data_IF_988088438590
#
_entry.id   IF_988088438590
#
_cell.length_a   1.000
_cell.length_b   1.000
_cell.length_c   1.000
_cell.angle_alpha   90.00
_cell.angle_beta   90.00
_cell.angle_gamma   90.00
#
_symmetry.space_group_name_H-M   'P 1'
#
loop_
_entity.id
_entity.type
_entity.pdbx_description
1 polymer ?
#
# COMPACT_ATOMS: atom_id res chain seq x y z
N UNK A 1 -19.68 -20.03 -8.26
CA UNK A 1 -18.58 -19.82 -9.85
C UNK A 1 -19.53 -18.13 -10.16
N UNK A 2 -18.61 -17.29 -10.29
CA UNK A 2 -19.53 -16.41 -11.17
C UNK A 2 -18.36 -16.12 -12.52
N UNK A 3 -19.60 -15.49 -13.41
CA UNK A 3 -19.12 -15.24 -14.42
C UNK A 3 -18.39 -14.27 -15.32
N UNK A 4 -18.38 -13.65 -15.79
CA UNK A 4 -17.45 -12.38 -16.04
C UNK A 4 -16.79 -12.26 -17.35
N UNK A 5 -16.86 -11.32 -17.96
CA UNK A 5 -16.68 -10.74 -19.38
C UNK A 5 -14.65 -10.77 -18.98
N UNK A 6 -14.04 -11.53 -19.93
CA UNK A 6 -12.74 -11.34 -20.18
C UNK A 6 -11.91 -10.44 -20.93
N UNK A 7 -11.23 -10.01 -19.77
CA UNK A 7 -10.32 -9.00 -20.03
C UNK A 7 -8.78 -8.90 -18.95
N UNK A 8 -7.76 -7.89 -19.27
CA UNK A 8 -6.37 -8.18 -19.15
C UNK A 8 -6.76 -8.57 -17.56
N UNK A 9 -7.52 -7.68 -16.55
CA UNK A 9 -7.86 -8.05 -15.15
C UNK A 9 -8.57 -9.45 -15.18
N UNK A 10 -9.73 -9.58 -15.43
CA UNK A 10 -10.02 -11.13 -14.84
C UNK A 10 -9.60 -12.45 -15.18
N UNK A 11 -8.57 -12.57 -16.28
CA UNK A 11 -7.98 -13.36 -16.73
C UNK A 11 -6.75 -13.37 -15.52
N UNK A 12 -6.33 -12.87 -14.54
CA UNK A 12 -5.12 -12.73 -13.76
C UNK A 12 -5.43 -14.15 -12.69
N UNK A 13 -4.82 -14.70 -12.86
CA UNK A 13 -4.69 -15.79 -11.83
C UNK A 13 -3.95 -15.46 -10.82
N UNK A 14 -5.34 -15.66 -9.52
CA UNK A 14 -4.78 -15.17 -8.17
C UNK A 14 -6.11 -14.60 -6.70
N UNK A 15 -6.04 -14.27 -6.06
CA UNK A 15 -7.08 -13.81 -4.95
C UNK A 15 -7.44 -12.36 -5.33
N UNK A 16 -8.54 -12.21 -5.91
CA UNK A 16 -9.42 -10.77 -5.71
C UNK A 16 -10.89 -10.26 -4.74
N UNK A 17 -11.14 -9.13 -5.01
CA UNK A 17 -12.37 -9.01 -5.01
C UNK A 17 -12.98 -8.53 -6.06
N UNK A 18 -14.33 -8.82 -6.24
CA UNK A 18 -15.51 -7.58 -6.56
C UNK A 18 -16.01 -6.90 -5.65
N UNK A 19 -16.13 -5.93 -6.24
CA UNK A 19 -16.94 -4.50 -5.22
C UNK A 19 -18.15 -4.40 -6.26
N UNK A 20 -19.43 -4.87 -5.75
CA UNK A 20 -20.49 -4.75 -6.41
C UNK A 20 -21.18 -2.95 -6.37
N UNK A 21 -21.69 -2.75 -6.79
CA UNK A 21 -22.46 -0.95 -6.80
C UNK A 21 -23.24 -0.89 -5.36
N UNK A 22 -23.80 -2.12 -4.89
CA UNK A 22 -24.72 -2.01 -3.85
C UNK A 22 -23.34 -1.34 -2.37
N UNK A 23 -21.82 -1.97 -2.53
CA UNK A 23 -20.99 -1.83 -1.58
C UNK A 23 -20.65 -3.34 -1.50
N UNK A 24 -20.73 -4.04 -1.73
CA UNK A 24 -21.18 -5.88 -1.62
C UNK A 24 -19.78 -5.78 -1.51
N UNK A 25 -19.03 -7.10 -1.18
CA UNK A 25 -17.71 -7.68 -1.45
C UNK A 25 -18.43 -9.01 -1.71
N UNK A 26 -16.94 -9.55 -2.75
CA UNK A 26 -17.16 -11.03 -3.60
C UNK A 26 -15.81 -11.47 -3.50
N UNK A 27 -15.47 -12.27 -2.90
CA UNK A 27 -13.88 -12.51 -2.62
C UNK A 27 -13.82 -13.88 -3.67
N UNK A 28 -12.61 -13.43 -4.47
CA UNK A 28 -12.00 -14.54 -5.85
C UNK A 28 -10.85 -15.56 -5.79
N UNK A 29 -11.45 -16.87 -6.23
CA UNK A 29 -10.27 -17.17 -5.59
C UNK A 29 -9.37 -17.73 -6.38
N UNK A 30 -7.99 -18.02 -6.78
CA UNK A 30 -7.11 -17.72 -7.93
C UNK A 30 -7.31 -18.83 -9.26
N UNK A 31 -8.47 -19.80 -9.14
CA UNK A 31 -8.72 -20.64 -10.63
C UNK A 31 -9.25 -19.75 -11.77
N UNK A 32 -8.91 -19.67 -12.91
CA UNK A 32 -9.38 -19.08 -13.65
C UNK A 32 -9.89 -20.22 -14.50
N UNK A 33 -11.50 -20.33 -14.96
CA UNK A 33 -11.78 -20.78 -16.17
C UNK A 33 -12.44 -20.32 -17.55
N UNK A 34 -11.86 -20.98 -18.66
CA UNK A 34 -12.00 -20.14 -19.79
C UNK A 34 -13.34 -20.72 -20.42
N UNK A 35 -14.35 -19.96 -20.26
CA UNK A 35 -15.73 -20.46 -21.07
C UNK A 35 -16.42 -20.00 -21.94
N UNK A 36 -15.13 -19.68 -23.02
CA UNK A 36 -15.26 -19.23 -24.30
C UNK A 36 -16.31 -17.61 -24.60
N UNK A 37 -16.28 -17.42 -25.68
CA UNK A 37 -17.36 -16.60 -26.34
C UNK A 37 -17.02 -15.13 -25.43
N UNK A 38 -15.23 -15.17 -25.11
CA UNK A 38 -15.51 -13.68 -24.43
C UNK A 38 -15.48 -13.74 -22.88
N UNK A 39 -15.73 -14.97 -22.29
CA UNK A 39 -15.98 -15.05 -20.94
C UNK A 39 -15.05 -15.65 -19.95
N UNK A 40 -15.28 -15.38 -18.85
CA UNK A 40 -14.58 -16.48 -17.70
C UNK A 40 -14.81 -16.93 -16.48
N UNK A 41 -14.87 -17.79 -15.79
CA UNK A 41 -15.08 -18.06 -14.77
C UNK A 41 -13.86 -18.11 -13.59
N UNK A 42 -15.04 -17.69 -12.46
CA UNK A 42 -13.88 -17.24 -11.47
C UNK A 42 -14.39 -18.42 -10.09
N UNK A 43 -13.90 -18.75 -9.18
CA UNK A 43 -14.45 -19.24 -8.13
C UNK A 43 -15.03 -18.00 -6.98
N UNK A 44 -15.97 -18.62 -6.23
CA UNK A 44 -16.64 -17.79 -5.17
C UNK A 44 -15.55 -18.27 -3.50
N UNK A 45 -14.79 -17.05 -2.77
CA UNK A 45 -13.75 -17.93 -1.77
C UNK A 45 -14.95 -17.31 -0.79
N UNK A 46 -16.05 -17.68 -0.54
CA UNK A 46 -16.44 -17.04 0.68
C UNK A 46 -18.24 -17.97 1.14
N UNK A 47 -18.44 -17.99 2.26
CA UNK A 47 -19.72 -18.56 3.10
C UNK A 47 -20.61 -18.19 1.92
N UNK A 48 -20.65 -17.27 2.19
CA UNK A 48 -22.11 -16.03 1.84
C UNK A 48 -21.91 -15.40 0.95
N UNK A 49 -22.87 -15.59 -0.05
CA UNK A 49 -23.02 -14.91 -1.21
C UNK A 49 -23.81 -13.74 -1.20
N UNK A 50 -23.48 -12.67 -1.50
CA UNK A 50 -24.27 -11.03 -1.33
C UNK A 50 -25.50 -11.20 -2.33
N UNK A 51 -26.89 -10.99 -1.80
CA UNK A 51 -27.89 -11.00 -2.45
C UNK A 51 -28.03 -9.95 -3.83
N UNK A 52 -27.11 -9.08 -3.75
CA UNK A 52 -26.88 -7.90 -4.83
C UNK A 52 -25.90 -8.63 -6.08
N UNK A 53 -25.45 -9.94 -5.58
CA UNK A 53 -24.56 -10.53 -6.74
C UNK A 53 -25.69 -11.60 -7.64
N UNK A 54 -26.75 -10.57 -8.41
CA UNK A 54 -27.03 -11.01 -9.73
C UNK A 54 -26.22 -11.38 -11.14
N UNK A 55 -27.16 -11.79 -11.93
CA UNK A 55 -26.71 -11.88 -13.67
C UNK A 55 -27.37 -10.14 -13.89
N UNK A 56 -26.14 -9.49 -14.42
CA UNK A 56 -25.78 -8.31 -14.68
C UNK A 56 -25.69 -7.16 -14.15
N UNK A 57 -24.97 -7.53 -12.82
CA UNK A 57 -24.90 -6.84 -11.76
C UNK A 57 -23.61 -6.15 -11.94
N UNK A 58 -23.17 -4.74 -11.38
CA UNK A 58 -21.79 -4.10 -12.45
C UNK A 58 -21.13 -4.03 -10.72
N UNK A 59 -20.12 -4.58 -11.30
CA UNK A 59 -18.58 -4.52 -10.27
C UNK A 59 -17.63 -3.91 -10.54
N UNK A 60 -16.30 -3.36 -9.47
CA UNK A 60 -14.98 -2.95 -9.78
C UNK A 60 -14.34 -4.18 -9.54
N UNK A 61 -13.37 -4.54 -10.14
CA UNK A 61 -12.28 -4.73 -9.88
C UNK A 61 -11.33 -4.80 -8.36
N UNK A 62 -10.98 -5.24 -7.98
CA UNK A 62 -10.09 -4.56 -6.73
C UNK A 62 -9.04 -5.86 -6.17
N UNK A 63 -7.79 -5.27 -5.55
CA UNK A 63 -6.74 -6.10 -5.36
C UNK A 63 -7.16 -6.12 -3.54
N UNK A 64 -7.88 -5.34 -3.22
CA UNK A 64 -7.87 -5.15 -1.72
C UNK A 64 -8.59 -6.44 -1.47
N UNK A 65 -7.96 -7.89 -0.68
CA UNK A 65 -9.10 -9.33 -0.18
C UNK A 65 -9.65 -8.84 0.94
N UNK A 66 -8.86 -8.46 1.78
CA UNK A 66 -9.66 -8.36 3.22
C UNK A 66 -10.07 -6.97 4.14
N UNK A 67 -11.55 -6.75 3.72
CA UNK A 67 -12.00 -5.82 4.13
C UNK A 67 -12.57 -5.32 5.64
N UNK A 68 -11.94 -6.07 6.59
CA UNK A 68 -11.73 -6.13 8.03
C UNK A 68 -10.49 -6.55 8.39
N UNK A 69 -10.63 -6.50 9.66
CA UNK A 69 -9.22 -7.63 10.51
C UNK A 69 -10.09 -8.91 10.54
N UNK A 70 -11.03 -8.87 10.83
CA UNK A 70 -11.49 -10.25 11.11
C UNK A 70 -11.72 -11.07 9.81
N UNK A 71 -11.90 -10.82 8.64
CA UNK A 71 -11.76 -11.50 7.12
C UNK A 71 -10.65 -12.15 7.30
N UNK A 72 -9.65 -11.24 7.50
CA UNK A 72 -8.08 -11.89 7.65
C UNK A 72 -8.11 -12.56 8.97
N UNK A 73 -8.85 -12.76 9.63
CA UNK A 73 -8.45 -13.84 11.29
C UNK A 73 -7.73 -12.99 11.96
N UNK A 74 -7.56 -11.92 12.02
CA UNK A 74 -7.03 -11.10 13.33
C UNK A 74 -7.77 -10.34 14.21
N UNK A 75 -7.58 -9.99 15.08
CA UNK A 75 -8.36 -9.43 16.19
C UNK A 75 -7.34 -8.12 16.58
N UNK A 76 -8.24 -6.91 16.16
CA UNK A 76 -7.87 -5.47 15.85
C UNK A 76 -8.99 -4.98 17.19
N UNK A 77 -8.17 -4.00 18.16
CA UNK A 77 -8.63 -3.06 18.82
C UNK A 77 -8.61 -1.52 17.71
N UNK A 78 -9.64 -1.14 18.26
CA UNK A 78 -10.00 0.50 17.43
C UNK A 78 -9.21 1.10 18.18
N UNK A 79 -8.21 2.34 17.79
CA UNK A 79 -7.70 3.27 18.21
C UNK A 79 -7.91 4.86 17.19
N UNK A 80 -7.66 5.94 18.11
CA UNK A 80 -7.06 7.01 17.45
C UNK A 80 -5.87 7.94 17.45
N UNK A 81 -5.53 8.29 16.55
CA UNK A 81 -4.21 8.77 16.10
C UNK A 81 -3.86 10.18 16.35
N UNK A 82 -3.63 10.88 17.18
CA UNK A 82 -3.99 12.61 17.27
C UNK A 82 -2.59 12.59 16.38
N UNK A 83 -3.34 13.55 14.92
CA UNK A 83 -2.27 13.74 14.15
C UNK A 83 -2.61 15.53 14.00
N UNK A 84 -1.98 16.54 13.18
CA UNK A 84 -1.73 17.73 13.62
C UNK A 84 -2.97 18.41 12.39
N UNK A 85 -3.94 17.46 11.93
CA UNK A 85 -5.24 17.55 11.31
C UNK A 85 -6.51 17.18 12.36
N UNK A 86 -6.63 16.22 13.21
CA UNK A 86 -7.62 15.91 14.14
C UNK A 86 -7.47 14.38 13.85
N UNK A 87 -7.86 13.73 14.45
CA UNK A 87 -7.91 12.33 14.89
C UNK A 87 -8.43 11.42 13.91
N UNK A 88 -7.29 10.48 13.50
CA UNK A 88 -7.37 9.78 12.54
C UNK A 88 -7.23 8.23 13.40
N UNK A 89 -8.90 7.78 12.25
CA UNK A 89 -8.53 6.05 12.90
C UNK A 89 -7.51 5.07 12.40
N UNK A 90 -7.58 4.45 13.53
CA UNK A 90 -6.17 2.91 13.10
C UNK A 90 -6.82 1.73 13.82
N UNK A 91 -6.48 0.81 13.18
CA UNK A 91 -5.80 -0.69 13.83
C UNK A 91 -4.79 -0.81 14.91
N UNK A 92 -4.94 -1.24 16.07
CA UNK A 92 -3.77 -2.12 16.89
C UNK A 92 -4.21 -3.68 16.87
N UNK A 93 -3.08 -4.63 16.13
CA UNK A 93 -3.39 -6.05 16.04
C UNK A 93 -2.29 -6.21 17.13
N UNK A 94 -2.39 -7.18 18.23
CA UNK A 94 -1.41 -7.77 18.86
C UNK A 94 -1.19 -8.63 18.17
N UNK A 95 0.21 -9.97 17.82
CA UNK A 95 0.07 -11.42 17.91
C UNK A 95 -0.29 -12.16 18.97
N UNK A 96 -0.98 -13.35 18.30
CA UNK A 96 -1.39 -14.08 19.40
C UNK A 96 -0.37 -14.71 20.06
N UNK A 97 0.65 -15.13 19.96
CA UNK A 97 2.32 -15.50 20.71
C UNK A 97 2.66 -14.09 21.26
N UNK A 98 3.79 -14.37 21.61
CA UNK A 98 4.65 -13.39 22.64
C UNK A 98 5.08 -12.49 21.55
N UNK A 99 4.75 -11.23 21.84
CA UNK A 99 5.11 -9.99 20.76
C UNK A 99 6.54 -9.54 21.27
N UNK A 100 7.47 -9.63 20.50
CA UNK A 100 9.17 -8.71 20.14
C UNK A 100 8.73 -8.11 20.73
N UNK A 101 8.04 -6.61 21.60
CA UNK A 101 8.00 -5.36 21.41
C UNK A 101 8.56 -4.24 20.41
N UNK A 102 8.78 -4.99 19.00
CA UNK A 102 9.01 -4.30 17.63
C UNK A 102 7.35 -4.51 17.17
N UNK A 103 7.21 -2.80 16.64
CA UNK A 103 6.53 -2.82 15.41
C UNK A 103 6.05 -2.49 14.52
N UNK A 104 5.20 -3.06 13.63
CA UNK A 104 4.89 -3.07 12.11
C UNK A 104 3.69 -1.85 12.11
N UNK A 105 4.12 -0.52 11.14
CA UNK A 105 3.32 0.20 11.08
C UNK A 105 3.27 0.10 9.44
N UNK A 106 1.56 0.26 9.34
CA UNK A 106 1.41 -0.16 7.73
C UNK A 106 0.35 0.89 7.16
N UNK A 107 1.33 1.26 5.79
CA UNK A 107 0.86 2.71 5.17
C UNK A 107 0.30 2.63 4.10
N UNK A 108 -0.92 2.45 3.62
CA UNK A 108 -1.66 2.22 2.32
C UNK A 108 -1.55 3.41 1.28
N UNK A 109 -1.26 2.82 -0.07
CA UNK A 109 -1.73 3.74 -0.91
C UNK A 109 -2.84 4.73 -1.43
N UNK A 110 -2.60 5.60 -2.61
CA UNK A 110 -3.26 7.05 -2.78
C UNK A 110 -4.90 6.10 -3.11
N UNK A 111 -6.02 6.94 -2.60
CA UNK A 111 -7.42 5.99 -3.25
C UNK A 111 -7.22 4.74 -2.30
N UNK A 112 -6.75 3.88 -1.44
CA UNK A 112 -6.90 2.75 -0.98
C UNK A 112 -7.49 3.14 0.72
N UNK A 113 -7.94 2.27 1.07
CA UNK A 113 -8.14 2.23 2.45
C UNK A 113 -7.37 1.72 3.68
N UNK A 114 -7.12 1.89 4.35
CA UNK A 114 -6.03 0.92 5.62
C UNK A 114 -6.36 -0.53 5.02
N UNK A 115 -7.53 -0.87 5.04
CA UNK A 115 -7.69 -2.34 4.89
C UNK A 115 -6.99 -3.26 3.95
N UNK A 116 -6.72 -2.27 2.61
CA UNK A 116 -5.91 -2.22 1.54
C UNK A 116 -4.32 -3.22 2.40
N UNK A 117 -4.28 -2.83 3.43
CA UNK A 117 -2.58 -3.65 4.25
C UNK A 117 -2.77 -4.48 5.01
N UNK A 118 -3.77 -4.99 5.30
CA UNK A 118 -3.77 -6.39 6.20
C UNK A 118 -3.08 -7.39 5.65
N UNK A 119 -3.08 -7.60 4.21
CA UNK A 119 -2.05 -9.00 4.07
C UNK A 119 -0.71 -8.62 4.37
N UNK A 120 -0.15 -7.93 4.53
CA UNK A 120 1.26 -7.40 5.66
C UNK A 120 0.74 -7.43 6.96
N UNK A 121 -0.34 -7.37 7.41
CA UNK A 121 -0.38 -7.62 9.08
C UNK A 121 -0.66 -8.58 8.92
N UNK A 122 -1.34 -9.77 8.48
CA UNK A 122 -0.72 -11.11 9.00
C UNK A 122 0.56 -11.71 8.97
N UNK A 123 1.54 -11.21 8.06
CA UNK A 123 2.83 -12.08 8.44
C UNK A 123 3.40 -11.20 9.41
N UNK A 124 3.36 -10.23 9.80
CA UNK A 124 4.30 -8.91 10.85
C UNK A 124 3.69 -9.59 12.02
N UNK A 125 2.44 -10.20 11.92
CA UNK A 125 2.00 -10.82 13.17
C UNK A 125 2.00 -11.98 13.75
N UNK A 126 2.65 -12.80 12.68
CA UNK A 126 3.27 -14.61 12.33
C UNK A 126 4.37 -14.36 13.18
N UNK A 127 5.01 -13.30 12.74
CA UNK A 127 6.63 -13.24 13.52
C UNK A 127 6.93 -12.75 14.93
N UNK A 128 5.89 -12.17 15.36
CA UNK A 128 5.55 -11.14 16.57
C UNK A 128 5.67 -10.32 16.69
N UNK A 129 5.38 -9.18 15.60
CA UNK A 129 5.37 -7.99 15.36
C UNK A 129 3.97 -7.10 15.97
N UNK A 130 3.46 -6.12 16.59
CA UNK A 130 2.55 -5.42 17.02
C UNK A 130 2.26 -4.77 15.47
N UNK A 131 0.90 -4.72 15.47
CA UNK A 131 1.00 -4.35 14.18
C UNK A 131 0.12 -2.94 13.99
N UNK A 132 0.24 -1.67 13.84
CA UNK A 132 -0.41 -0.61 13.73
C UNK A 132 -0.65 -0.52 12.16
N UNK A 133 -2.28 -0.34 11.69
CA UNK A 133 -3.04 0.22 10.47
C UNK A 133 -3.20 1.55 10.89
N UNK A 134 -2.99 2.20 9.80
CA UNK A 134 -3.00 3.91 9.74
C UNK A 134 -3.80 4.17 9.22
N UNK A 135 -4.81 5.09 8.99
CA UNK A 135 -5.38 6.21 8.28
C UNK A 135 -4.42 7.13 8.49
N UNK A 136 -4.86 8.48 7.66
CA UNK A 136 -4.17 9.73 7.28
C UNK A 136 -5.31 10.59 6.58
N UNK A 137 -4.94 12.06 6.65
CA UNK A 137 -5.37 13.08 6.00
C UNK A 137 -6.24 12.60 4.38
N UNK A 138 -7.56 13.00 4.70
CA UNK A 138 -8.26 12.67 2.75
C UNK A 138 -7.88 11.57 2.26
N UNK A 139 -7.84 10.06 3.27
CA UNK A 139 -8.19 8.82 2.45
C UNK A 139 -9.18 8.00 2.64
N UNK A 140 -10.29 8.94 3.03
CA UNK A 140 -11.51 8.54 3.21
C UNK A 140 -12.11 8.15 4.59
N UNK A 141 -11.02 7.29 5.32
CA UNK A 141 -11.56 7.35 6.61
C UNK A 141 -11.13 8.29 7.98
N UNK A 142 -9.70 9.21 7.42
CA UNK A 142 -8.88 10.03 8.47
C UNK A 142 -9.37 11.81 8.30
N UNK A 143 -8.98 12.44 9.15
CA UNK A 143 -9.46 13.75 8.69
C UNK A 143 -9.58 14.61 8.00
N UNK A 144 -10.64 14.90 7.31
CA UNK A 144 -10.48 15.58 5.57
C UNK A 144 -10.10 17.43 6.15
N UNK A 145 -9.41 17.43 5.25
CA UNK A 145 -9.02 18.76 4.85
C UNK A 145 -8.69 19.37 3.58
N UNK A 146 -9.22 20.67 3.56
CA UNK A 146 -9.30 21.41 1.79
C UNK A 146 -10.38 20.50 1.36
N UNK A 147 -10.22 20.59 0.33
CA UNK A 147 -11.43 19.71 -0.80
C UNK A 147 -11.44 18.29 -0.31
N UNK A 148 -10.21 17.92 0.21
CA UNK A 148 -10.64 15.88 0.43
C UNK A 148 -9.39 15.69 -0.58
N UNK A 149 -8.21 16.76 -1.22
CA UNK A 149 -7.39 16.05 -2.32
C UNK A 149 -6.49 15.55 -1.73
N UNK A 150 -6.05 14.81 -1.75
CA UNK A 150 -4.48 13.63 -1.32
C UNK A 150 -3.24 14.80 -1.82
N UNK A 151 -2.04 15.41 -1.00
CA UNK A 151 -0.67 15.72 -1.07
C UNK A 151 0.28 15.06 -1.55
N UNK A 152 -0.20 13.55 -2.30
CA UNK A 152 0.49 12.56 -2.75
C UNK A 152 1.53 12.42 -1.74
N UNK A 153 1.26 11.86 -0.43
CA UNK A 153 2.47 12.01 0.33
C UNK A 153 3.19 12.60 1.06
N UNK A 154 2.78 14.27 0.81
CA UNK A 154 3.39 15.24 1.44
C UNK A 154 3.26 15.86 2.81
N UNK A 155 2.29 15.70 2.64
CA UNK A 155 1.66 16.38 4.31
C UNK A 155 0.93 15.01 4.93
N UNK A 156 0.23 13.66 4.17
CA UNK A 156 0.69 12.61 4.79
C UNK A 156 1.19 12.10 5.75
N UNK A 157 2.88 12.42 5.08
CA UNK A 157 3.68 12.09 6.20
C UNK A 157 3.53 12.61 7.61
N UNK A 158 2.85 13.72 7.63
CA UNK A 158 2.98 14.27 9.19
C UNK A 158 2.45 13.75 9.96
N UNK A 159 1.26 13.17 9.22
CA UNK A 159 0.12 12.18 10.39
C UNK A 159 0.69 10.97 10.49
N UNK A 160 1.43 10.38 9.39
CA UNK A 160 2.24 8.68 9.80
C UNK A 160 3.23 8.79 10.56
N UNK A 161 3.90 10.23 10.75
CA UNK A 161 4.82 10.70 11.98
C UNK A 161 4.43 9.88 12.99
N UNK A 162 2.88 10.69 13.43
CA UNK A 162 2.07 10.96 14.49
C UNK A 162 2.07 9.55 14.64
N UNK A 163 1.52 8.43 13.89
CA UNK A 163 1.14 7.26 14.06
C UNK A 163 2.66 6.29 14.90
N UNK A 164 4.17 6.65 14.20
CA UNK A 164 5.17 6.68 14.80
C UNK A 164 5.33 6.86 15.97
N UNK A 165 5.10 8.07 16.85
CA UNK A 165 5.06 8.49 17.98
C UNK A 165 4.17 7.92 18.72
N UNK A 166 2.80 7.41 18.66
CA UNK A 166 1.77 6.68 19.06
C UNK A 166 2.38 5.48 19.81
N UNK A 167 3.02 4.61 18.39
CA UNK A 167 3.59 3.36 18.73
C UNK A 167 5.07 3.53 19.76
N UNK A 168 5.51 4.52 19.62
CA UNK A 168 6.72 4.42 20.74
C UNK A 168 6.31 4.65 21.98
N UNK A 169 5.24 5.85 22.40
CA UNK A 169 4.65 6.04 23.79
C UNK A 169 3.83 5.16 24.48
N UNK A 170 3.61 3.55 23.18
CA UNK A 170 3.15 2.83 23.49
C UNK A 170 4.03 1.28 24.03
N UNK A 171 5.12 2.01 24.10
CA UNK A 171 6.59 1.02 24.22
C UNK A 171 7.04 -0.01 23.09
N UNK A 172 7.21 0.41 22.01
CA UNK A 172 7.57 0.27 20.73
C UNK A 172 9.14 0.71 20.91
N UNK A 173 10.13 -0.69 20.56
CA UNK A 173 11.44 -0.73 20.72
C UNK A 173 11.94 -0.20 19.32
N UNK A 174 11.96 -0.94 18.37
CA UNK A 174 11.35 -0.43 17.00
C UNK A 174 10.60 -0.78 16.32
N UNK A 175 10.52 -0.23 15.31
CA UNK A 175 9.33 -0.21 14.28
C UNK A 175 9.97 -0.61 12.89
N UNK A 176 9.21 -1.33 12.03
CA UNK A 176 9.52 -1.41 10.50
C UNK A 176 7.94 -1.00 9.78
N UNK A 177 8.64 -0.24 8.84
CA UNK A 177 7.26 0.50 7.94
C UNK A 177 6.99 -0.32 6.68
N UNK A 178 5.64 -0.55 6.61
CA UNK A 178 5.24 -1.23 5.83
C UNK A 178 4.44 -0.44 4.49
N UNK A 179 4.99 0.18 3.35
CA UNK A 179 4.11 0.91 2.64
C UNK A 179 3.87 0.46 1.37
N UNK A 180 2.74 0.77 0.83
CA UNK A 180 1.71 0.35 -0.41
C UNK A 180 2.09 1.63 -1.85
N UNK A 181 2.31 1.52 -2.54
CA UNK A 181 2.74 2.53 -3.69
C UNK A 181 2.88 3.83 -2.67
N UNK A 182 2.21 4.92 -2.37
CA UNK A 182 2.12 6.08 -1.96
C UNK A 182 2.41 5.83 -0.38
N UNK A 183 2.14 5.03 0.20
CA UNK A 183 2.51 4.97 1.43
C UNK A 183 3.92 4.36 1.63
N UNK A 184 4.45 3.78 0.44
CA UNK A 184 5.95 3.37 0.28
C UNK A 184 6.97 4.68 0.12
N UNK A 185 6.16 6.07 -1.00
CA UNK A 185 6.82 7.31 -0.90
C UNK A 185 6.96 7.82 1.19
N UNK A 186 5.57 7.78 1.47
CA UNK A 186 5.59 8.39 2.58
C UNK A 186 6.71 7.63 3.73
N UNK A 187 6.73 6.19 3.28
CA UNK A 187 7.89 5.43 4.19
C UNK A 187 9.07 5.95 4.17
N UNK A 188 9.54 6.26 3.18
CA UNK A 188 10.87 6.27 2.52
C UNK A 188 11.17 7.71 2.94
N UNK A 189 9.68 9.56 3.02
CA UNK A 189 10.03 10.42 3.40
C UNK A 189 10.01 10.14 5.05
N UNK A 190 9.50 9.35 5.73
CA UNK A 190 9.51 9.21 7.34
C UNK A 190 11.28 8.90 7.86
N UNK A 191 11.77 7.91 7.23
CA UNK A 191 13.39 7.23 6.71
C UNK A 191 14.12 8.53 7.22
N UNK A 192 14.04 9.47 6.02
CA UNK A 192 14.83 10.71 5.97
C UNK A 192 14.95 11.60 7.15
N UNK A 193 13.63 11.45 8.16
CA UNK A 193 13.50 12.09 8.96
C UNK A 193 14.25 11.39 10.27
N UNK A 194 15.33 12.65 10.71
CA UNK A 194 16.50 12.06 11.41
C UNK A 194 15.84 11.27 13.02
N UNK A 195 15.33 11.98 13.04
CA UNK A 195 14.05 12.13 14.45
C UNK A 195 13.02 10.52 14.71
N UNK A 196 12.54 10.41 13.25
CA UNK A 196 12.04 8.93 13.02
C UNK A 196 13.36 7.81 12.72
N UNK A 197 13.98 8.32 11.82
CA UNK A 197 15.17 6.82 11.43
C UNK A 197 15.35 6.22 12.51
N UNK A 198 15.94 6.88 13.56
CA UNK A 198 16.77 5.88 14.89
C UNK A 198 15.86 5.22 15.28
N UNK A 199 14.43 5.24 15.37
CA UNK A 199 13.80 3.73 15.71
C UNK A 199 13.41 2.89 14.48
N UNK A 200 13.60 3.13 14.07
CA UNK A 200 13.46 1.96 11.95
C UNK A 200 14.65 1.02 12.77
N UNK A 201 13.62 -0.07 12.15
CA UNK A 201 14.98 -0.87 12.09
C UNK A 201 14.51 -2.10 10.54
N UNK A 202 14.03 -1.14 9.35
CA UNK A 202 13.40 -1.35 8.43
C UNK A 202 12.73 -1.39 7.91
N UNK A 203 12.78 -1.36 6.19
CA UNK A 203 11.11 -1.05 5.92
C UNK A 203 10.82 -2.24 4.34
N UNK A 204 9.76 -2.80 4.39
CA UNK A 204 9.19 -3.17 3.28
C UNK A 204 7.67 -2.88 2.57
N UNK A 205 8.46 -2.77 1.07
CA UNK A 205 8.35 -1.90 0.34
C UNK A 205 7.26 -2.66 -0.92
N UNK A 206 5.70 -2.53 -0.78
CA UNK A 206 4.99 -2.92 -2.23
C UNK A 206 4.73 -1.75 -3.26
N UNK A 207 5.12 -2.07 -4.62
CA UNK A 207 5.30 -1.45 -5.53
C UNK A 207 5.00 0.39 -5.73
N UNK A 208 6.28 0.63 -4.77
CA UNK A 208 6.61 1.97 -4.27
C UNK A 208 6.27 3.23 -5.21
N UNK A 209 6.24 4.65 -4.70
CA UNK A 209 6.30 5.21 -5.83
C UNK A 209 7.24 6.15 -5.31
N UNK A 210 8.34 5.85 -6.35
CA UNK A 210 9.96 6.20 -6.20
C UNK A 210 9.95 7.75 -7.03
N UNK A 211 9.51 7.80 -8.09
CA UNK A 211 9.39 9.33 -8.66
C UNK A 211 7.79 9.76 -8.95
N UNK A 212 7.00 10.59 -9.00
CA UNK A 212 5.83 11.08 -8.44
C UNK A 212 5.67 11.63 -10.39
N UNK A 213 6.78 12.15 -11.23
CA UNK A 213 6.55 12.18 -12.32
C UNK A 213 6.44 11.38 -13.14
N UNK A 214 7.40 10.42 -13.11
CA UNK A 214 7.59 9.17 -13.77
C UNK A 214 5.61 8.06 -14.08
N UNK A 215 5.49 8.41 -12.45
CA UNK A 215 4.35 7.59 -11.84
C UNK A 215 3.02 8.40 -12.73
N UNK A 216 3.14 9.44 -12.31
CA UNK A 216 2.00 10.28 -13.62
C UNK A 216 2.21 9.96 -14.98
N UNK A 217 3.47 9.77 -15.50
CA UNK A 217 3.75 9.68 -17.26
C UNK A 217 2.42 8.07 -17.35
N UNK A 218 2.94 7.09 -16.39
CA UNK A 218 2.29 6.17 -16.32
C UNK A 218 0.95 5.36 -16.47
N UNK A 219 0.16 6.49 -15.99
CA UNK A 219 -1.05 6.66 -15.56
C UNK A 219 -1.27 7.32 -16.80
N UNK A 220 -1.13 8.08 -16.84
CA UNK A 220 -1.39 8.58 -17.98
C UNK A 220 -1.48 8.00 -19.21
N UNK A 221 -0.14 7.32 -20.18
CA UNK A 221 -0.29 6.06 -21.16
C UNK A 221 -1.37 4.69 -20.54
N UNK A 222 -1.51 4.16 -19.66
CA UNK A 222 -2.17 3.24 -18.73
C UNK A 222 -3.83 4.00 -19.04
N UNK A 223 -4.11 5.20 -19.20
CA UNK A 223 -5.64 5.45 -19.18
C UNK A 223 -5.57 6.04 -20.94
N UNK A 224 -4.73 5.54 -22.05
CA UNK A 224 -4.67 6.26 -23.39
C UNK A 224 -4.20 6.79 -23.48
N UNK A 225 -4.30 8.48 -22.66
CA UNK A 225 -3.03 9.56 -22.81
C UNK A 225 -1.99 9.26 -23.36
N UNK A 226 -1.06 10.45 -24.20
CA UNK A 226 0.24 10.39 -24.23
C UNK A 226 0.95 10.76 -22.93
N UNK A 227 2.22 10.28 -22.71
CA UNK A 227 3.06 10.21 -21.44
C UNK A 227 3.05 11.97 -20.74
N UNK A 228 3.50 12.14 -22.12
CA UNK A 228 3.94 13.90 -21.54
C UNK A 228 2.86 14.98 -21.12
N UNK A 229 1.70 14.46 -21.83
CA UNK A 229 0.23 15.46 -20.91
C UNK A 229 0.24 15.05 -19.20
N UNK A 230 1.21 14.35 -18.83
CA UNK A 230 1.11 14.35 -17.19
C UNK A 230 2.10 15.17 -16.84
N UNK A 231 3.02 15.53 -17.59
CA UNK A 231 3.94 16.39 -17.37
C UNK A 231 3.38 17.91 -17.32
N UNK A 232 2.39 18.06 -17.73
CA UNK A 232 1.50 19.85 -18.06
C UNK A 232 0.64 19.42 -16.71
N UNK A 233 0.27 18.65 -15.88
CA UNK A 233 -0.24 18.68 -15.09
C UNK A 233 0.80 18.70 -13.62
N UNK A 234 2.30 18.60 -13.66
CA UNK A 234 3.43 19.24 -13.04
C UNK A 234 3.15 20.67 -11.98
N UNK A 235 3.00 21.51 -12.53
CA UNK A 235 2.73 22.74 -12.28
C UNK A 235 1.68 23.11 -11.44
N UNK A 236 0.57 22.37 -12.03
CA UNK A 236 -0.56 22.06 -11.22
C UNK A 236 -0.90 21.85 -9.90
N UNK A 237 0.68 20.60 -9.35
CA UNK A 237 0.75 19.93 -8.14
C UNK A 237 1.66 21.14 -7.50
N UNK A 238 2.59 21.70 -7.89
CA UNK A 238 4.01 22.60 -7.62
C UNK A 238 3.85 23.78 -7.24
N UNK A 239 3.12 24.57 -7.84
CA UNK A 239 2.97 25.85 -7.96
C UNK A 239 1.73 26.35 -7.30
N UNK A 240 2.68 27.22 -5.89
CA UNK A 240 1.42 27.35 -5.23
C UNK A 240 -0.14 27.87 -5.69
N UNK A 241 0.18 28.94 -6.57
CA UNK A 241 -1.59 29.26 -7.14
C UNK A 241 -2.22 28.57 -7.50
N UNK A 242 -1.79 27.65 -8.53
CA UNK A 242 -2.26 27.11 -9.21
C UNK A 242 -2.60 25.45 -8.47
N UNK A 243 -1.84 25.29 -7.60
CA UNK A 243 -2.27 23.88 -6.57
C UNK A 243 -3.53 24.37 -5.99
N UNK A 244 -3.62 25.59 -5.11
CA UNK A 244 -4.70 25.99 -4.42
C UNK A 244 -5.61 26.18 -5.46
N UNK A 245 -6.16 26.56 -7.10
CA UNK A 245 -6.70 26.46 -7.73
C UNK A 245 -7.00 25.02 -8.25
N UNK A 246 -6.49 24.02 -8.11
CA UNK A 246 -6.36 22.40 -7.86
C UNK A 246 -6.99 22.16 -6.86
N UNK A 247 -7.47 23.07 -6.00
CA UNK A 247 -7.84 22.34 -4.36
C UNK A 247 -7.12 21.54 -3.24
N UNK A 248 -5.57 21.76 -4.00
CA UNK A 248 -4.87 21.57 -2.88
C UNK A 248 -4.11 21.62 -1.53
N UNK A 249 -4.62 21.79 -0.57
CA UNK A 249 -4.08 21.89 1.14
C UNK A 249 -2.95 22.99 0.91
N UNK A 250 -2.13 21.90 -0.03
CA UNK A 250 -0.62 22.85 -0.16
C UNK A 250 -0.15 22.00 -1.64
N UNK A 251 0.72 23.13 -2.18
CA UNK A 251 1.80 22.80 -2.97
C UNK A 251 2.58 21.41 -2.97
N UNK A 252 2.24 20.32 -3.74
CA UNK A 252 3.39 19.65 -3.78
C UNK A 252 4.19 19.31 -4.90
N UNK A 253 5.71 19.96 -4.10
CA UNK A 253 6.63 19.69 -4.68
C UNK A 253 7.30 18.44 -5.06
N UNK A 254 6.91 17.76 -6.36
CA UNK A 254 6.90 16.42 -6.84
C UNK A 254 8.43 15.98 -7.08
N UNK A 255 9.25 16.94 -7.43
CA UNK A 255 11.03 17.06 -7.49
C UNK A 255 11.54 16.47 -6.35
N UNK A 256 10.70 16.84 -4.90
CA UNK A 256 11.30 17.05 -3.52
C UNK A 256 10.90 15.70 -3.32
N UNK A 257 10.36 14.51 -3.44
CA UNK A 257 10.05 13.15 -3.55
C UNK A 257 10.49 12.08 -4.35
N UNK A 258 11.29 12.54 -5.36
CA UNK A 258 12.14 11.97 -6.32
C UNK A 258 13.03 10.93 -5.55
N UNK A 259 12.74 9.73 -4.98
CA UNK A 259 13.72 9.12 -4.48
C UNK A 259 14.89 8.29 -5.51
N UNK A 260 15.08 8.79 -6.65
CA UNK A 260 16.05 8.34 -7.59
C UNK A 260 17.35 9.17 -7.83
N UNK A 261 16.50 10.85 -8.01
CA UNK A 261 17.83 11.66 -7.94
C UNK A 261 17.61 12.54 -7.26
N UNK A 262 17.09 12.20 -5.93
CA UNK A 262 17.61 13.10 -4.45
C UNK A 262 19.09 11.88 -4.01
N UNK A 263 19.21 12.71 -3.26
CA UNK A 263 20.78 12.25 -1.79
C UNK A 263 20.09 11.05 -1.08
N UNK A 264 18.68 10.77 -1.44
CA UNK A 264 18.36 9.35 -0.35
C UNK A 264 18.72 7.83 -0.67
N UNK A 265 19.82 7.71 0.44
CA UNK A 265 20.88 6.65 0.57
C UNK A 265 20.20 6.33 1.92
N UNK A 266 19.18 5.45 1.76
CA UNK A 266 18.76 5.35 2.92
C UNK A 266 19.52 3.98 3.64
N UNK A 267 20.00 4.39 4.55
CA UNK A 267 21.19 3.48 5.26
C UNK A 267 20.07 2.53 6.69
N UNK A 268 19.18 1.81 5.53
CA UNK A 268 18.09 0.82 6.37
C UNK A 268 18.20 -0.23 5.39
N UNK A 269 17.74 -1.34 6.05
CA UNK A 269 17.35 -2.66 5.07
C UNK A 269 16.04 -2.48 4.80
N UNK A 270 15.62 -2.65 3.32
CA UNK A 270 14.84 -2.67 2.87
C UNK A 270 14.29 -3.55 1.79
N UNK A 271 13.18 -4.37 1.88
CA UNK A 271 12.59 -5.53 0.99
C UNK A 271 11.65 -4.39 0.47
N UNK A 272 11.97 -4.86 -1.36
CA UNK A 272 11.29 -4.03 -2.38
C UNK A 272 10.65 -4.86 -2.91
N UNK A 273 9.36 -5.64 -2.92
CA UNK A 273 8.33 -6.53 -4.02
C UNK A 273 8.07 -5.51 -4.48
N UNK A 274 7.84 -5.76 -6.10
CA UNK A 274 7.19 -5.08 -6.88
C UNK A 274 7.22 -5.98 -8.13
N UNK A 275 5.72 -5.77 -9.03
CA UNK A 275 5.37 -6.72 -10.30
C UNK A 275 5.93 -5.53 -11.19
N UNK A 276 6.38 -6.79 -12.08
CA UNK A 276 7.18 -6.97 -13.41
C UNK A 276 5.90 -6.25 -14.19
N UNK A 277 4.91 -6.16 -14.08
CA UNK A 277 3.13 -5.87 -15.24
C UNK A 277 3.05 -4.66 -14.70
N UNK A 278 3.73 -3.70 -13.56
CA UNK A 278 3.57 -2.75 -13.27
C UNK A 278 3.19 -1.84 -14.24
N UNK A 279 1.83 -1.11 -14.23
CA UNK A 279 1.39 -0.06 -14.98
C UNK A 279 0.89 0.98 -14.85
N UNK A 280 1.42 1.33 -13.54
CA UNK A 280 1.32 2.50 -12.66
C UNK A 280 2.72 3.08 -11.99
N UNK A 281 3.13 2.23 -11.36
CA UNK A 281 4.72 2.49 -10.61
C UNK A 281 5.82 1.30 -11.47
N UNK A 282 6.43 2.39 -12.77
CA UNK A 282 7.52 1.27 -13.68
C UNK A 282 8.55 0.89 -12.48
N UNK A 283 8.46 -0.82 -13.21
CA UNK A 283 9.77 -1.73 -12.30
C UNK A 283 10.88 -0.85 -12.72
N UNK A 284 11.48 -0.07 -13.75
CA UNK A 284 12.31 0.30 -13.64
C UNK A 284 12.98 1.08 -13.02
N UNK A 285 12.01 2.22 -11.98
CA UNK A 285 12.33 2.87 -11.21
C UNK A 285 13.13 2.10 -9.71
N UNK A 286 12.12 1.03 -9.62
CA UNK A 286 12.65 0.31 -8.17
C UNK A 286 14.33 -0.49 -8.87
N UNK A 287 14.26 -0.93 -10.04
CA UNK A 287 15.61 -0.97 -10.40
C UNK A 287 16.78 -0.48 -9.94
N UNK A 288 16.58 1.19 -10.76
CA UNK A 288 17.67 2.00 -10.14
C UNK A 288 17.93 2.30 -8.78
N UNK A 289 16.82 2.85 -8.33
CA UNK A 289 16.36 2.27 -6.49
C UNK A 289 17.21 1.59 -5.99
N UNK A 290 17.40 0.56 -6.09
CA UNK A 290 18.18 -0.56 -5.41
C UNK A 290 19.79 -0.63 -6.35
N UNK A 291 19.93 -0.12 -7.76
CA UNK A 291 21.27 0.06 -8.02
C UNK A 291 22.02 1.20 -7.05
N UNK A 292 21.16 2.53 -6.70
CA UNK A 292 21.67 3.55 -5.90
C UNK A 292 21.65 3.21 -4.66
N UNK A 293 20.95 1.94 -4.12
CA UNK A 293 20.63 1.53 -2.60
C UNK A 293 20.89 0.08 -1.89
N UNK A 294 22.70 -0.09 -1.61
CA UNK A 294 22.78 -1.62 -1.53
C UNK A 294 21.78 -1.90 -0.66
N UNK A 295 21.37 -1.25 0.18
CA UNK A 295 20.69 -2.15 1.41
C UNK A 295 19.39 -2.66 0.75
N UNK A 296 18.93 -2.80 -0.20
CA UNK A 296 17.88 -2.50 -0.70
C UNK A 296 17.69 -4.32 -1.55
N UNK A 297 16.92 -5.08 -1.17
CA UNK A 297 16.23 -6.11 -1.93
C UNK A 297 15.28 -6.46 -2.46
N UNK A 298 15.54 -6.49 -3.48
CA UNK A 298 14.13 -6.71 -4.62
C UNK A 298 13.93 -8.19 -5.00
N UNK A 299 12.28 -8.27 -4.44
CA UNK A 299 11.68 -9.36 -4.91
C UNK A 299 10.34 -9.11 -6.23
N UNK A 300 10.64 -9.73 -7.11
CA UNK A 300 9.75 -9.24 -8.15
C UNK A 300 8.68 -10.62 -8.34
N UNK A 301 7.61 -9.86 -9.04
CA UNK A 301 6.17 -10.78 -9.43
C UNK A 301 5.49 -10.67 -10.60
N UNK A 302 5.35 -11.76 -11.36
CA UNK A 302 4.45 -11.20 -12.25
C UNK A 302 3.15 -10.44 -12.13
N UNK A 303 3.36 -9.55 -11.89
CA UNK A 303 2.05 -8.72 -11.33
C UNK A 303 1.66 -7.30 -11.61
N UNK A 304 0.50 -6.78 -12.10
CA UNK A 304 0.44 -5.16 -12.10
C UNK A 304 0.90 -4.94 -10.50
N UNK A 305 0.11 -3.15 -10.98
CA UNK A 305 0.18 -2.49 -9.35
C UNK A 305 -0.26 -3.21 -8.05
N UNK A 306 0.64 -3.19 -6.61
CA UNK A 306 0.28 -3.46 -5.57
C UNK A 306 -0.50 -5.07 -5.47
N UNK A 307 -0.45 -5.70 -6.86
CA UNK A 307 -0.99 -6.85 -6.85
C UNK A 307 -0.12 -8.77 -6.59
N UNK A 308 1.50 -7.76 -5.94
CA UNK A 308 2.11 -8.96 -5.93
C UNK A 308 2.13 -10.44 -4.65
N UNK A 309 0.87 -9.60 -3.88
CA UNK A 309 0.31 -10.62 -2.93
C UNK A 309 -0.64 -11.44 -3.64
N UNK A 310 -1.51 -11.15 -4.20
CA UNK A 310 -2.94 -11.23 -5.22
C UNK A 310 -2.36 -12.10 -6.06
N UNK A 311 -1.11 -12.30 -6.51
CA UNK A 311 -0.89 -13.28 -7.76
C UNK A 311 -0.26 -14.54 -7.12
N UNK A 312 0.45 -14.25 -5.87
CA UNK A 312 0.90 -15.42 -4.96
C UNK A 312 0.99 -15.41 -3.88
N UNK A 313 0.63 -15.06 -2.97
CA UNK A 313 0.79 -15.18 -1.67
C UNK A 313 1.50 -15.76 -1.05
N UNK A 314 1.99 -16.99 -1.07
CA UNK A 314 2.25 -17.88 -0.13
C UNK A 314 3.78 -17.33 -0.61
N UNK A 315 4.94 -17.33 -2.13
CA UNK A 315 5.46 -16.60 -2.64
C UNK A 315 6.00 -14.79 -1.66
N UNK A 316 4.86 -14.47 -1.57
CA UNK A 316 4.80 -13.07 -1.07
C UNK A 316 5.06 -13.04 0.48
N UNK A 317 4.21 -14.22 1.01
CA UNK A 317 4.68 -14.35 2.51
C UNK A 317 6.05 -14.73 3.05
N UNK A 318 6.31 -15.71 2.25
CA UNK A 318 7.99 -16.43 2.16
C UNK A 318 8.59 -15.67 2.88
N UNK A 319 8.94 -14.44 1.05
CA UNK A 319 9.72 -13.82 0.99
C UNK A 319 9.60 -12.19 2.00
N UNK A 320 8.23 -12.09 2.50
CA UNK A 320 8.53 -11.26 3.79
C UNK A 320 9.06 -11.70 5.01
N UNK A 321 8.37 -12.88 5.47
CA UNK A 321 8.66 -13.80 6.82
C UNK A 321 10.08 -13.61 6.75
N UNK A 322 10.86 -14.46 5.67
CA UNK A 322 12.19 -15.01 5.18
C UNK A 322 13.23 -13.56 5.95
N UNK A 323 12.38 -12.12 5.15
CA UNK A 323 13.13 -10.95 5.37
C UNK A 323 13.06 -10.43 6.93
N UNK A 324 12.00 -10.31 7.48
CA UNK A 324 11.84 -10.28 8.35
C UNK A 324 12.44 -10.84 9.26
N UNK A 325 12.46 -12.41 9.47
CA UNK A 325 13.44 -13.00 10.36
C UNK A 325 14.43 -12.67 10.60
N UNK A 326 15.27 -12.12 9.55
CA UNK A 326 16.87 -11.48 9.87
C UNK A 326 16.76 -10.66 10.44
N UNK A 327 15.75 -9.49 10.74
CA UNK A 327 16.15 -7.62 11.77
C UNK A 327 15.11 -8.49 12.73
N UNK A 328 13.65 -9.00 12.95
CA UNK A 328 13.42 -8.95 14.00
C UNK A 328 13.50 -9.96 14.94
N UNK A 329 14.45 -11.05 14.47
CA UNK A 329 15.03 -12.33 15.52
C UNK A 329 15.99 -11.34 16.57
N UNK A 330 15.56 -11.87 17.65
CA UNK A 330 16.92 -10.84 18.53
C UNK A 330 17.81 -11.48 18.46
N UNK A 331 18.72 -10.75 18.50
CA UNK A 331 20.70 -10.98 18.31
C UNK A 331 20.32 -11.81 19.89
N UNK A 332 20.32 -12.95 20.02
CA UNK A 332 20.96 -13.59 21.64
C UNK A 332 22.59 -13.17 21.57
N UNK A 333 22.70 -12.34 22.10
CA UNK A 333 24.30 -12.01 22.41
C UNK A 333 24.58 -12.68 23.91
#
# INVERSE_FOLDING_TARGET
>A
MVILARTPKTEVVGQFNLILESGDWVRLGPRVIDLGAGLVGRDVEQPDVPPSLVPGARASWSGIYFRTPADAGLHARDVEIRTPVGPAPAWVIVPQQQASGDWAIHIHGLGSPRAGTLRGVQVATDVGLTSLVVSFRNDGEGPQVGSGRSTLGALETDDVESAVQYALDQGARRIILFGWSMGGAIALQLASRSGVRKHLAGIVLESPVLDWIETIKANCVHTGMPGWVGVLAVPWLDLPALSRFAGLAAPVVTGAFNQIAGPAYVALPILLLHGTADTSAPVDAAHEFARLNPAVEVSLFGADHTFTWNVDPNAWRACVSAWLGVWVSPKHN
#
